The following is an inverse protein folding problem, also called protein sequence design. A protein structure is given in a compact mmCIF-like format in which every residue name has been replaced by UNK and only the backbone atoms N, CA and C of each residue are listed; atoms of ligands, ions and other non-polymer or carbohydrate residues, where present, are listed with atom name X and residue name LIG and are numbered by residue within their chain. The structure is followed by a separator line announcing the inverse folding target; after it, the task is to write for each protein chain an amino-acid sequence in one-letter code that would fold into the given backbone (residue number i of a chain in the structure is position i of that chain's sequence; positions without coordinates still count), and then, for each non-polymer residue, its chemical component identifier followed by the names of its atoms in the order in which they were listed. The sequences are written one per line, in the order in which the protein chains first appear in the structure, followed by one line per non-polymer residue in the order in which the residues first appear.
data_IF_505290703883
#
_entry.id   IF_505290703883
#
_cell.length_a   1.000
_cell.length_b   1.000
_cell.length_c   1.000
_cell.angle_alpha   90.00
_cell.angle_beta   90.00
_cell.angle_gamma   90.00
#
_symmetry.space_group_name_H-M   'P 1'
#
loop_
_entity.id
_entity.type
_entity.pdbx_description
1 polymer ?
#
# COMPACT_ATOMS: atom_id res chain seq x y z
N UNK A 1 12.56 -2.75 8.50
CA UNK A 1 12.94 -1.80 7.59
C UNK A 1 14.19 -1.62 5.78
N UNK A 2 15.04 -2.20 6.59
CA UNK A 2 16.07 -2.25 5.36
C UNK A 2 15.69 -3.50 4.55
N UNK A 3 15.36 -4.48 4.93
CA UNK A 3 14.85 -5.54 3.84
C UNK A 3 14.10 -4.73 2.54
N UNK A 4 12.82 -4.01 3.31
CA UNK A 4 12.09 -3.17 2.44
C UNK A 4 12.92 -2.95 1.50
N UNK A 5 14.07 -1.82 2.05
CA UNK A 5 14.57 -1.26 1.18
C UNK A 5 15.49 -1.81 0.21
N UNK A 6 15.71 -3.01 0.37
CA UNK A 6 16.63 -3.88 -0.57
C UNK A 6 15.76 -4.03 -1.93
N UNK A 7 14.46 -4.43 -1.34
CA UNK A 7 13.46 -5.28 -2.08
C UNK A 7 12.81 -4.28 -3.31
N UNK A 8 12.72 -3.10 -2.85
CA UNK A 8 12.41 -1.69 -3.68
C UNK A 8 13.83 -1.70 -4.66
N UNK A 9 15.27 -1.78 -3.93
CA UNK A 9 16.16 -1.88 -4.62
C UNK A 9 16.00 -2.58 -6.30
N UNK A 10 15.56 -3.63 -6.00
CA UNK A 10 15.56 -4.59 -6.74
C UNK A 10 14.25 -4.95 -7.60
N UNK A 11 13.21 -3.67 -7.22
CA UNK A 11 12.13 -3.76 -8.28
C UNK A 11 12.37 -2.42 -9.39
N UNK A 12 13.13 -1.42 -8.32
CA UNK A 12 13.65 -0.49 -9.33
C UNK A 12 14.55 -0.76 -10.39
N UNK A 13 15.61 -2.08 -10.25
CA UNK A 13 16.24 -2.19 -11.06
C UNK A 13 15.18 -2.86 -12.74
N UNK A 14 14.02 -3.37 -12.63
CA UNK A 14 13.11 -4.00 -13.41
C UNK A 14 12.06 -3.36 -13.83
N UNK A 15 11.38 -2.65 -13.12
CA UNK A 15 10.33 -1.43 -13.68
C UNK A 15 10.68 -0.80 -13.84
N UNK A 16 10.18 0.10 -15.11
CA UNK A 16 10.76 0.76 -16.07
C UNK A 16 9.93 1.97 -15.44
N UNK A 17 10.16 3.05 -15.35
CA UNK A 17 8.81 5.02 -15.91
C UNK A 17 8.46 4.59 -13.47
N UNK A 18 7.23 5.41 -13.61
CA UNK A 18 6.84 5.15 -12.70
C UNK A 18 6.67 3.99 -11.78
N UNK A 19 6.66 4.34 -10.17
CA UNK A 19 6.99 3.23 -9.33
C UNK A 19 5.72 4.01 -8.18
N UNK A 20 5.12 3.51 -7.67
CA UNK A 20 4.17 4.26 -6.48
C UNK A 20 4.66 3.17 -5.29
N UNK A 21 5.26 4.20 -4.18
CA UNK A 21 5.04 3.21 -2.61
C UNK A 21 4.80 3.86 -1.93
N UNK A 22 2.83 3.10 -1.30
CA UNK A 22 1.92 3.74 -0.40
C UNK A 22 2.75 3.13 1.17
N UNK A 23 2.61 3.96 1.64
CA UNK A 23 2.81 3.64 3.48
C UNK A 23 1.62 4.14 3.88
N UNK A 24 1.77 3.26 5.17
CA UNK A 24 0.23 2.98 5.75
C UNK A 24 0.15 4.65 6.86
N UNK A 25 0.88 5.25 6.74
CA UNK A 25 1.43 7.07 7.79
C UNK A 25 2.10 7.48 7.40
N UNK A 26 2.12 8.65 7.61
CA UNK A 26 3.27 9.85 7.08
C UNK A 26 4.58 9.54 8.09
N UNK A 27 3.93 9.04 9.09
CA UNK A 27 4.78 9.21 10.29
C UNK A 27 5.96 7.73 10.14
N UNK A 28 5.36 6.72 9.66
CA UNK A 28 5.79 5.33 9.40
C UNK A 28 6.80 5.49 8.18
N UNK A 29 6.03 6.64 7.54
CA UNK A 29 6.74 6.66 5.94
C UNK A 29 8.28 7.88 6.24
N UNK A 30 7.85 8.57 7.41
CA UNK A 30 9.10 9.26 7.53
C UNK A 30 10.32 8.50 8.40
N UNK A 31 10.00 7.19 9.56
CA UNK A 31 10.59 6.75 10.07
C UNK A 31 11.66 5.94 8.71
N UNK A 32 10.69 4.70 7.71
CA UNK A 32 11.51 4.38 6.66
C UNK A 32 12.18 4.96 5.95
N UNK A 33 12.00 6.61 5.49
CA UNK A 33 13.14 7.37 4.85
C UNK A 33 14.12 7.10 5.54
N UNK A 34 13.87 7.64 7.35
CA UNK A 34 15.48 8.23 7.96
C UNK A 34 16.05 6.57 7.72
N UNK A 35 15.62 5.68 8.36
CA UNK A 35 16.57 4.33 8.15
C UNK A 35 16.96 4.42 6.57
N UNK A 36 16.57 4.11 5.81
CA UNK A 36 17.19 4.05 4.86
C UNK A 36 18.36 5.46 3.85
N UNK A 37 18.09 6.58 4.91
CA UNK A 37 19.10 7.41 4.87
C UNK A 37 20.57 7.14 5.69
N UNK A 38 20.02 6.56 6.64
CA UNK A 38 21.49 5.84 8.22
C UNK A 38 21.46 4.86 7.39
N UNK A 39 21.25 3.72 6.53
CA UNK A 39 21.73 2.62 5.85
C UNK A 39 22.50 2.97 4.45
N UNK A 40 22.37 4.17 3.61
CA UNK A 40 22.67 4.46 2.96
C UNK A 40 21.79 3.77 1.10
N UNK A 41 20.78 3.46 2.05
CA UNK A 41 20.34 2.36 0.64
C UNK A 41 19.26 4.14 -0.44
N UNK A 42 19.08 4.80 0.20
CA UNK A 42 18.23 5.70 -0.87
C UNK A 42 19.45 6.59 -1.58
N UNK A 43 20.84 6.73 -1.14
CA UNK A 43 21.77 6.66 -2.04
C UNK A 43 21.39 5.39 -3.40
N UNK A 44 21.20 4.72 -2.73
CA UNK A 44 21.19 3.27 -3.81
C UNK A 44 19.92 3.79 -4.88
N UNK A 45 18.86 4.14 -4.68
CA UNK A 45 17.45 4.07 -4.82
C UNK A 45 17.53 5.61 -6.15
N UNK A 46 18.19 6.66 -5.16
CA UNK A 46 18.21 7.83 -5.93
C UNK A 46 19.38 7.61 -7.20
N UNK A 47 20.67 7.29 -7.06
CA UNK A 47 21.20 6.74 -8.33
C UNK A 47 20.07 6.05 -9.38
N UNK A 48 19.79 5.12 -9.16
CA UNK A 48 18.59 4.00 -9.95
C UNK A 48 17.37 5.42 -11.08
N UNK A 49 16.34 5.49 -9.92
CA UNK A 49 15.55 6.82 -10.50
C UNK A 49 15.08 7.95 -9.33
N UNK A 50 14.61 8.74 -9.70
CA UNK A 50 14.58 10.24 -8.95
C UNK A 50 13.33 9.67 -8.01
N UNK A 51 13.90 10.38 -6.76
CA UNK A 51 12.77 10.20 -5.74
C UNK A 51 12.29 11.52 -5.57
N UNK A 52 10.57 11.06 -4.94
CA UNK A 52 9.60 11.96 -5.13
C UNK A 52 9.15 11.76 -3.19
N UNK A 53 8.93 12.42 -2.34
CA UNK A 53 7.82 12.20 -1.35
C UNK A 53 6.84 13.19 -1.39
N UNK A 54 5.83 12.55 -0.73
CA UNK A 54 4.46 13.25 -0.62
C UNK A 54 4.32 13.93 0.58
N UNK A 55 4.41 15.48 0.55
CA UNK A 55 4.20 16.06 1.73
C UNK A 55 3.02 16.81 2.31
N UNK A 56 2.71 16.72 3.70
CA UNK A 56 1.73 16.69 4.10
C UNK A 56 1.14 17.71 4.11
N UNK A 57 1.42 18.60 3.17
CA UNK A 57 0.37 20.02 2.87
C UNK A 57 -0.17 20.18 1.69
N UNK A 58 -1.34 20.52 1.19
CA UNK A 58 -2.09 20.47 0.14
C UNK A 58 -1.35 21.20 -0.89
N UNK A 59 -0.73 22.16 -0.90
CA UNK A 59 -0.52 22.80 -1.70
C UNK A 59 1.14 22.15 -2.52
N UNK A 60 1.86 21.92 -1.53
CA UNK A 60 2.98 21.24 -2.00
C UNK A 60 2.88 19.86 -3.14
N UNK A 61 1.91 18.86 -2.83
CA UNK A 61 1.32 18.12 -3.90
C UNK A 61 1.40 18.29 -4.72
N UNK A 62 0.65 19.02 -5.46
CA UNK A 62 0.22 19.36 -6.78
C UNK A 62 1.77 19.85 -7.88
N UNK A 63 2.88 20.41 -6.92
CA UNK A 63 4.29 20.64 -7.81
C UNK A 63 4.86 19.33 -7.44
N UNK A 64 4.66 18.53 -6.39
CA UNK A 64 5.25 17.26 -6.90
C UNK A 64 5.61 16.16 -7.33
N UNK A 65 3.97 16.31 -7.85
CA UNK A 65 3.09 15.45 -8.51
C UNK A 65 3.89 15.61 -10.22
N UNK A 66 3.48 16.98 -10.38
CA UNK A 66 4.36 17.27 -11.59
C UNK A 66 5.41 17.11 -11.81
N UNK A 67 6.46 17.48 -10.96
CA UNK A 67 7.64 17.18 -11.18
C UNK A 67 7.95 16.04 -11.22
N UNK A 68 7.07 14.59 -10.56
CA UNK A 68 6.94 13.09 -10.73
C UNK A 68 6.47 12.52 -12.13
N UNK A 69 5.50 13.09 -12.74
CA UNK A 69 4.85 13.06 -14.16
C UNK A 69 5.78 13.61 -15.57
N UNK A 70 6.44 14.33 -14.86
CA UNK A 70 7.76 15.62 -16.04
C UNK A 70 8.75 14.44 -15.85
N UNK A 71 9.30 13.79 -14.84
CA UNK A 71 10.23 12.74 -14.66
C UNK A 71 9.78 11.39 -14.92
N UNK A 72 9.30 11.17 -14.95
CA UNK A 72 8.33 10.03 -15.84
C UNK A 72 8.41 9.97 -17.46
N UNK A 73 7.85 10.73 -17.98
CA UNK A 73 7.73 10.97 -18.96
C UNK A 73 9.37 11.47 -20.07
N UNK A 74 10.53 11.99 -19.46
CA UNK A 74 11.34 12.28 -19.71
C UNK A 74 11.79 10.90 -20.12
N UNK A 75 11.62 10.61 -19.30
CA UNK A 75 12.21 8.47 -19.40
C UNK A 75 11.35 8.34 -20.99
N UNK A 76 10.31 7.82 -21.03
CA UNK A 76 9.58 7.51 -21.73
C UNK A 76 9.66 7.52 -23.46
N UNK A 77 10.01 9.19 -23.20
CA UNK A 77 10.38 9.69 -24.69
C UNK A 77 11.41 9.77 -25.39
N UNK A 78 12.34 9.74 -24.26
CA UNK A 78 13.84 9.11 -24.19
C UNK A 78 14.09 7.82 -24.70
N UNK A 79 13.85 7.07 -25.62
CA UNK A 79 14.31 6.03 -25.61
C UNK A 79 15.91 5.57 -25.23
N UNK A 80 16.35 4.48 -25.17
CA UNK A 80 17.74 4.30 -24.46
C UNK A 80 19.14 5.54 -25.09
N UNK A 81 18.86 5.66 -26.26
CA UNK A 81 19.86 6.50 -26.81
C UNK A 81 20.87 7.66 -26.70
N UNK A 82 20.14 8.67 -25.07
CA UNK A 82 20.47 9.88 -24.64
C UNK A 82 20.84 9.77 -23.21
N UNK A 83 21.62 9.80 -22.83
CA UNK A 83 22.25 10.25 -21.46
C UNK A 83 21.21 10.23 -20.30
N UNK A 84 19.63 10.10 -20.37
CA UNK A 84 18.76 10.20 -19.23
C UNK A 84 19.80 8.76 -17.98
N UNK A 85 20.07 10.18 -17.20
CA UNK A 85 21.05 9.61 -15.82
C UNK A 85 19.47 8.53 -15.21
N UNK A 86 18.43 8.60 -14.98
CA UNK A 86 17.56 7.52 -14.61
C UNK A 86 16.30 7.28 -15.35
N UNK A 87 15.88 5.84 -15.13
CA UNK A 87 14.97 5.13 -16.05
C UNK A 87 13.51 5.24 -15.18
N UNK A 88 13.09 6.27 -15.33
CA UNK A 88 11.92 6.93 -14.62
C UNK A 88 12.02 7.39 -12.68
N UNK A 89 11.00 7.24 -11.99
CA UNK A 89 10.93 8.21 -10.91
C UNK A 89 9.94 6.66 -9.69
N UNK A 90 10.75 7.54 -8.43
CA UNK A 90 9.56 6.42 -7.47
C UNK A 90 8.87 7.71 -6.41
N UNK A 91 7.96 7.21 -6.24
CA UNK A 91 6.85 8.27 -5.32
C UNK A 91 7.05 7.93 -4.48
N UNK A 92 7.13 8.11 -2.76
CA UNK A 92 6.67 7.77 -2.15
C UNK A 92 5.48 8.23 -1.13
N UNK A 93 4.21 7.85 -1.28
CA UNK A 93 2.96 8.37 -1.22
C UNK A 93 2.65 7.25 0.78
N UNK A 94 1.23 8.10 0.93
CA UNK A 94 0.44 7.65 2.14
C UNK A 94 -0.96 7.83 1.30
N UNK A 95 -1.10 5.77 2.33
CA UNK A 95 -2.58 6.01 2.00
C UNK A 95 -3.35 6.71 2.25
N UNK A 96 -4.90 6.84 1.75
CA UNK A 96 -6.00 8.44 2.80
C UNK A 96 -4.83 9.50 2.93
N UNK A 97 -4.09 9.44 2.04
CA UNK A 97 -3.35 10.85 1.65
C UNK A 97 -4.29 11.30 0.34
N UNK A 98 -3.28 12.88 -0.28
CA UNK A 98 -4.65 13.35 -1.44
C UNK A 98 -3.77 12.41 -2.28
N UNK A 99 -2.61 12.25 -2.78
CA UNK A 99 -2.16 11.31 -3.96
C UNK A 99 -2.58 10.11 -4.26
N UNK A 100 -3.37 9.58 -2.84
CA UNK A 100 -4.13 7.91 -3.16
C UNK A 100 -5.51 8.12 -3.35
N UNK A 101 -6.11 9.60 -2.96
CA UNK A 101 -7.58 9.86 -3.55
C UNK A 101 -7.61 10.55 -4.87
N UNK A 102 -6.89 11.91 -5.16
CA UNK A 102 -7.06 12.47 -6.46
C UNK A 102 -6.67 12.47 -7.63
N UNK A 103 -5.84 11.34 -7.80
CA UNK A 103 -5.01 11.10 -8.87
C UNK A 103 -5.13 10.05 -9.55
N UNK A 104 -5.32 10.03 -11.18
CA UNK A 104 -5.14 9.23 -12.15
C UNK A 104 -3.81 9.31 -12.10
N UNK A 105 -3.36 8.02 -12.16
CA UNK A 105 -1.92 7.80 -12.82
C UNK A 105 -2.47 6.76 -14.34
N UNK A 106 -2.06 7.53 -15.03
CA UNK A 106 -2.17 7.29 -16.64
C UNK A 106 -0.84 6.92 -17.12
N UNK A 107 -0.99 6.05 -18.46
CA UNK A 107 0.13 5.01 -18.82
C UNK A 107 1.64 5.81 -18.25
N UNK A 108 2.21 4.84 -17.66
CA UNK A 108 3.86 4.99 -17.52
C UNK A 108 3.89 5.48 -16.28
N UNK A 109 3.20 6.47 -15.24
CA UNK A 109 2.73 6.76 -14.12
C UNK A 109 2.73 5.99 -12.99
N UNK A 110 2.50 4.78 -13.11
CA UNK A 110 2.22 4.06 -12.06
C UNK A 110 2.38 2.41 -12.22
N UNK A 111 3.49 1.57 -13.22
CA UNK A 111 3.47 0.63 -14.08
C UNK A 111 3.91 -0.63 -12.77
N UNK A 112 4.61 -0.13 -11.36
CA UNK A 112 3.80 -0.70 -10.34
C UNK A 112 3.67 0.23 -8.58
N UNK A 113 3.06 -0.59 -8.37
CA UNK A 113 2.39 -0.14 -7.21
C UNK A 113 2.96 -1.00 -6.19
N UNK A 114 3.80 -0.73 -4.56
CA UNK A 114 4.09 -1.47 -3.97
C UNK A 114 3.00 -0.48 -2.57
N UNK A 115 2.34 -1.26 -1.89
CA UNK A 115 1.78 -1.39 -0.60
C UNK A 115 2.37 -1.78 0.61
N UNK A 116 3.11 -0.68 0.91
CA UNK A 116 3.62 -1.64 2.53
C UNK A 116 2.76 -1.34 4.17
N UNK A 117 2.79 -2.95 3.67
CA UNK A 117 1.88 -3.72 5.13
C UNK A 117 -0.17 -3.44 4.31
N UNK A 118 -0.66 -3.48 5.06
CA UNK A 118 -2.11 -3.35 5.07
C UNK A 118 -2.34 -2.26 6.24
N UNK A 119 -3.33 -1.06 5.00
CA UNK A 119 -3.44 0.07 5.74
C UNK A 119 -4.63 -0.45 6.91
N UNK A 120 -4.84 -0.97 7.84
CA UNK A 120 -5.52 -1.13 9.07
C UNK A 120 -5.97 0.20 9.32
N UNK A 121 -7.31 0.57 9.62
CA UNK A 121 -8.36 1.47 11.12
C UNK A 121 -7.27 1.13 11.76
N UNK A 122 -6.97 2.22 12.97
CA UNK A 122 -7.27 2.46 14.22
C UNK A 122 -7.46 1.21 14.74
N UNK A 123 -7.55 0.29 15.73
CA UNK A 123 -7.85 -0.32 16.56
C UNK A 123 -8.86 0.59 18.02
N UNK A 124 -8.44 1.73 18.32
CA UNK A 124 -8.58 2.64 18.61
C UNK A 124 -9.75 3.61 18.50
N UNK A 125 -10.26 3.77 16.87
CA UNK A 125 -11.05 4.19 16.71
C UNK A 125 -12.34 4.01 17.09
N UNK A 126 -13.16 4.76 17.51
CA UNK A 126 -14.50 4.66 18.25
C UNK A 126 -15.12 4.21 17.10
N UNK A 127 -15.22 4.85 15.93
CA UNK A 127 -16.66 4.49 14.80
C UNK A 127 -16.40 2.95 14.69
N UNK A 128 -15.09 2.39 14.58
CA UNK A 128 -14.48 0.88 14.48
C UNK A 128 -15.25 -0.13 15.13
N UNK A 129 -14.61 0.50 16.42
CA UNK A 129 -15.45 -0.02 17.50
C UNK A 129 -17.12 -0.35 18.36
N UNK A 130 -17.51 1.29 17.74
CA UNK A 130 -19.17 0.67 17.66
C UNK A 130 -19.42 -0.14 16.39
N UNK A 131 -18.85 0.20 15.37
CA UNK A 131 -19.20 -1.04 14.59
C UNK A 131 -18.98 -2.18 14.79
N UNK A 132 -17.95 -2.75 15.34
CA UNK A 132 -17.84 -3.73 15.59
C UNK A 132 -18.78 -4.89 16.59
N UNK A 133 -19.06 -3.65 17.77
CA UNK A 133 -19.79 -3.81 18.98
C UNK A 133 -21.02 -3.99 18.03
N UNK A 134 -21.95 -3.12 17.03
CA UNK A 134 -23.17 -3.45 16.61
C UNK A 134 -23.57 -4.30 15.82
N UNK A 135 -22.45 -4.73 14.98
CA UNK A 135 -22.18 -6.07 14.26
C UNK A 135 -22.43 -7.76 15.24
N UNK A 136 -21.65 -7.82 16.22
CA UNK A 136 -21.31 -8.70 17.25
C UNK A 136 -22.57 -8.63 18.11
N UNK A 137 -23.41 -7.56 18.24
CA UNK A 137 -24.69 -7.66 18.81
C UNK A 137 -26.39 -7.70 18.15
N UNK A 138 -25.70 -7.78 16.66
CA UNK A 138 -26.84 -8.19 15.70
C UNK A 138 -26.78 -9.30 15.44
N UNK A 139 -25.52 -10.14 15.29
CA UNK A 139 -25.26 -11.69 15.04
C UNK A 139 -25.99 -12.49 15.93
N UNK A 140 -26.81 -12.30 16.85
CA UNK A 140 -27.67 -13.09 18.11
C UNK A 140 -29.49 -13.29 17.29
N UNK A 141 -29.62 -13.33 16.77
CA UNK A 141 -30.92 -12.75 16.22
C UNK A 141 -31.43 -13.99 14.83
N UNK A 142 -31.74 -15.22 14.78
CA UNK A 142 -32.30 -16.08 13.77
C UNK A 142 -31.87 -16.18 12.64
N UNK A 143 -31.14 -17.02 12.31
CA UNK A 143 -31.41 -17.68 11.14
C UNK A 143 -31.45 -19.56 11.46
N UNK A 144 -33.05 -19.56 11.45
CA UNK A 144 -33.03 -20.80 11.66
C UNK A 144 -32.80 -21.90 10.82
N UNK A 145 -32.66 -23.15 10.84
CA UNK A 145 -32.68 -24.46 10.18
C UNK A 145 -33.63 -24.75 9.19
N UNK A 146 -33.44 -24.40 7.96
CA UNK A 146 -34.05 -25.10 6.41
C UNK A 146 -33.26 -25.56 5.69
N UNK A 147 -33.09 -27.34 5.87
CA UNK A 147 -32.29 -27.93 4.73
C UNK A 147 -33.20 -27.66 3.21
N UNK A 148 -32.04 -28.14 2.47
CA UNK A 148 -32.90 -28.68 0.95
C UNK A 148 -31.19 -29.36 0.85
N UNK A 149 -31.79 -30.75 -0.13
CA UNK A 149 -31.22 -31.51 -0.35
C UNK A 149 -30.39 -31.60 -1.79
N UNK A 150 -29.78 -32.23 -2.10
CA UNK A 150 -28.96 -32.59 -3.31
C UNK A 150 -28.02 -32.18 -3.93
N UNK A 151 -27.36 -31.75 -4.87
CA UNK A 151 -26.25 -33.15 -5.08
C UNK A 151 -25.30 -33.31 -5.12
N UNK A 152 -24.14 -34.65 -5.16
CA UNK A 152 -23.37 -35.08 -4.72
C UNK A 152 -21.95 -34.31 -5.47
N UNK A 153 -21.28 -33.69 -5.13
CA UNK A 153 -19.86 -34.09 -5.42
C UNK A 153 -18.77 -34.08 -4.27
N UNK A 154 -17.88 -35.16 -4.53
CA UNK A 154 -17.28 -36.02 -3.34
C UNK A 154 -15.84 -35.82 -3.28
N UNK A 155 -15.48 -35.30 -1.91
CA UNK A 155 -14.02 -35.31 -1.25
C UNK A 155 -13.34 -33.86 -1.33
N UNK A 156 -12.77 -33.60 -0.29
CA UNK A 156 -12.50 -33.94 1.05
C UNK A 156 -12.75 -32.94 2.13
N UNK A 157 -13.39 -33.08 3.20
CA UNK A 157 -13.91 -32.76 5.03
C UNK A 157 -12.82 -31.22 5.05
N UNK A 158 -13.91 -30.51 4.42
CA UNK A 158 -14.26 -29.11 5.47
C UNK A 158 -15.04 -29.36 6.55
N UNK A 159 -14.30 -29.19 7.97
CA UNK A 159 -14.64 -29.10 9.05
C UNK A 159 -14.88 -27.70 9.87
N UNK A 160 -15.27 -27.22 9.53
CA UNK A 160 -15.45 -25.66 10.54
C UNK A 160 -15.63 -24.30 9.75
N UNK A 161 -16.47 -24.40 8.79
CA UNK A 161 -16.74 -22.77 8.70
C UNK A 161 -18.04 -21.99 9.33
N UNK A 162 -17.34 -21.89 10.29
CA UNK A 162 -17.99 -20.42 11.21
C UNK A 162 -17.37 -19.23 10.99
N UNK A 163 -18.51 -18.16 10.94
CA UNK A 163 -18.26 -16.72 10.86
C UNK A 163 -17.29 -16.39 11.55
N UNK A 164 -15.92 -16.70 12.37
CA UNK A 164 -15.05 -16.44 13.44
C UNK A 164 -14.08 -16.11 12.38
N UNK A 165 -13.65 -16.86 11.32
CA UNK A 165 -12.06 -16.25 11.22
C UNK A 165 -12.13 -15.35 10.37
N UNK A 166 -13.39 -14.32 9.58
CA UNK A 166 -13.18 -13.16 9.26
C UNK A 166 -12.90 -11.86 10.34
N UNK A 167 -14.06 -12.40 11.47
CA UNK A 167 -13.49 -11.36 12.55
C UNK A 167 -12.31 -11.84 13.43
N UNK A 168 -11.68 -12.91 13.45
CA UNK A 168 -9.75 -13.13 14.02
C UNK A 168 -9.33 -12.14 13.45
N UNK A 169 -8.91 -12.14 12.52
CA UNK A 169 -7.88 -10.73 12.07
C UNK A 169 -7.88 -9.71 12.67
N UNK A 170 -9.07 -8.96 12.83
CA UNK A 170 -9.49 -7.86 13.90
C UNK A 170 -9.49 -8.17 15.12
N UNK A 171 -9.26 -9.49 15.59
CA UNK A 171 -9.43 -9.48 17.10
C UNK A 171 -8.03 -10.04 17.68
N UNK A 172 -7.04 -10.59 16.59
CA UNK A 172 -5.67 -10.30 16.52
C UNK A 172 -4.86 -9.09 16.97
N UNK A 173 -5.68 -8.02 16.51
CA UNK A 173 -5.30 -6.64 16.42
C UNK A 173 -5.04 -6.23 18.00
N UNK A 174 -5.66 -6.35 19.10
CA UNK A 174 -5.88 -6.29 20.66
C UNK A 174 -4.97 -6.59 21.19
N UNK A 175 -3.50 -7.53 20.65
CA UNK A 175 -2.88 -7.42 21.25
C UNK A 175 -0.98 -6.90 20.79
N UNK A 176 -1.27 -5.89 19.38
CA UNK A 176 -0.40 -5.61 19.08
C UNK A 176 0.47 -4.18 19.26
N UNK A 177 -0.69 -2.81 20.28
CA UNK A 177 -0.70 -1.79 20.47
C UNK A 177 0.26 -1.43 21.64
N UNK A 178 0.97 -1.87 21.82
CA UNK A 178 1.74 -1.75 23.17
C UNK A 178 3.13 -1.14 22.97
#
# INVERSE_FOLDING_TARGET
IEELGRLICNILAVVPEGIIVFFPSFEYERKVYDAWKSAGLLERIQKRKRLFREPRGSVDVEAILKEYRDAVTACSNKGATTGAVHNGALLLAVVGGKVSEGINFSDGLGRCVVMVGLPYPSPSDVELIERIKYIEGSGSSDYGTTGCSSSNFDNHRIRGYGRDTSLDILRSCKLRGR
#
